data_IF_037514146433
#
_entry.id   IF_037514146433
#
_cell.length_a   1.000
_cell.length_b   1.000
_cell.length_c   1.000
_cell.angle_alpha   90.00
_cell.angle_beta   90.00
_cell.angle_gamma   90.00
#
_symmetry.space_group_name_H-M   'P 1'
#
loop_
_entity.id
_entity.type
_entity.pdbx_description
1 polymer ?
#
# COMPACT_ATOMS: atom_id res chain seq x y z
N UNK A 1 -35.81 3.30 -7.55
CA UNK A 1 -35.10 2.30 -8.27
C UNK A 1 -34.94 1.36 -6.72
N UNK A 2 -36.14 0.34 -7.20
CA UNK A 2 -36.26 -0.89 -5.98
C UNK A 2 -35.25 -1.94 -6.22
N UNK A 3 -34.30 -1.95 -4.96
CA UNK A 3 -33.59 -3.12 -4.41
C UNK A 3 -34.01 -4.56 -4.87
N UNK A 4 -33.37 -5.28 -5.33
CA UNK A 4 -33.90 -6.93 -6.19
C UNK A 4 -32.44 -7.40 -4.83
N UNK A 5 -33.15 -8.27 -3.87
CA UNK A 5 -32.16 -9.26 -2.95
C UNK A 5 -31.87 -10.73 -3.75
N UNK A 6 -30.20 -10.61 -4.55
CA UNK A 6 -30.19 -11.82 -5.21
C UNK A 6 -29.70 -12.84 -3.87
N UNK A 7 -30.46 -14.03 -3.19
CA UNK A 7 -30.33 -14.67 -2.68
C UNK A 7 -30.98 -16.06 -3.17
N UNK A 8 -30.05 -17.12 -2.82
CA UNK A 8 -30.32 -18.25 -3.09
C UNK A 8 -30.14 -19.05 -4.91
N UNK A 9 -28.93 -18.95 -4.90
CA UNK A 9 -28.12 -20.57 -5.51
C UNK A 9 -26.60 -20.29 -5.00
N UNK A 10 -26.66 -20.98 -3.84
CA UNK A 10 -25.44 -21.98 -3.40
C UNK A 10 -25.60 -23.09 -3.02
N UNK A 11 -25.71 -24.09 -4.01
CA UNK A 11 -26.39 -25.57 -4.01
C UNK A 11 -25.13 -26.05 -3.99
N UNK A 12 -24.24 -26.78 -2.74
CA UNK A 12 -23.50 -27.77 -2.57
C UNK A 12 -23.38 -28.22 -3.97
N UNK A 13 -21.91 -28.19 -4.50
CA UNK A 13 -21.37 -29.05 -5.13
C UNK A 13 -21.16 -30.50 -4.39
N UNK A 14 -21.51 -31.00 -4.08
CA UNK A 14 -21.59 -32.59 -3.33
C UNK A 14 -22.25 -33.62 -4.18
N UNK A 15 -21.57 -33.93 -5.51
CA UNK A 15 -22.26 -35.04 -6.62
C UNK A 15 -20.78 -35.27 -7.59
N UNK A 16 -20.05 -36.09 -7.85
CA UNK A 16 -19.66 -36.47 -8.26
C UNK A 16 -18.47 -37.81 -7.78
N UNK A 17 -18.79 -38.88 -8.05
CA UNK A 17 -18.26 -40.37 -8.11
C UNK A 17 -16.93 -39.35 -9.02
N UNK A 18 -15.38 -39.80 -8.38
CA UNK A 18 -14.62 -40.31 -8.96
C UNK A 18 -13.88 -41.14 -9.04
N UNK A 19 -14.80 -42.44 -9.33
CA UNK A 19 -13.79 -43.61 -9.92
C UNK A 19 -13.61 -43.71 -10.96
N UNK A 20 -12.36 -43.20 -11.57
CA UNK A 20 -11.72 -43.39 -13.03
C UNK A 20 -11.62 -41.92 -13.55
N UNK A 21 -10.80 -41.13 -13.22
CA UNK A 21 -9.97 -40.07 -14.55
C UNK A 21 -8.30 -40.04 -14.13
N UNK A 22 -7.77 -39.78 -15.61
CA UNK A 22 -6.36 -40.40 -15.59
C UNK A 22 -5.67 -39.54 -14.89
N UNK A 23 -5.07 -40.08 -13.82
CA UNK A 23 -3.41 -39.72 -13.28
C UNK A 23 -2.82 -40.85 -12.81
N UNK A 24 -1.22 -40.98 -12.84
CA UNK A 24 -0.49 -41.69 -12.78
C UNK A 24 -0.58 -42.59 -11.70
N UNK A 25 -0.80 -44.04 -12.14
CA UNK A 25 -1.35 -45.21 -11.93
C UNK A 25 -0.59 -45.42 -9.86
N UNK A 26 -0.70 -45.14 -9.20
CA UNK A 26 -0.45 -45.38 -7.96
C UNK A 26 -1.76 -46.41 -7.47
N UNK A 27 -1.42 -47.41 -7.20
CA UNK A 27 -2.49 -48.99 -6.82
C UNK A 27 -3.15 -48.55 -5.54
N UNK A 28 -4.27 -48.11 -5.87
CA UNK A 28 -5.16 -47.79 -4.41
C UNK A 28 -4.78 -49.15 -3.87
N UNK A 29 -4.76 -49.04 -2.34
CA UNK A 29 -4.93 -49.80 -1.34
C UNK A 29 -6.26 -50.90 -1.52
N UNK A 30 -5.74 -52.29 -1.59
CA UNK A 30 -7.43 -53.08 -2.01
C UNK A 30 -8.28 -52.68 -0.70
N UNK A 31 -9.36 -52.78 -1.03
CA UNK A 31 -10.61 -52.90 0.10
C UNK A 31 -11.33 -53.96 0.27
N UNK A 32 -11.33 -54.78 0.82
CA UNK A 32 -12.38 -56.02 0.90
C UNK A 32 -13.97 -54.92 0.62
N UNK A 33 -14.93 -56.08 -0.47
CA UNK A 33 -16.16 -55.83 -0.62
C UNK A 33 -17.08 -55.97 1.02
N UNK A 34 -16.92 -55.91 1.67
CA UNK A 34 -17.47 -55.23 2.65
C UNK A 34 -17.25 -54.09 3.00
N UNK A 35 -16.52 -53.61 3.13
CA UNK A 35 -16.58 -52.40 3.66
C UNK A 35 -17.03 -51.60 2.02
N UNK A 36 -16.89 -51.83 1.12
CA UNK A 36 -16.96 -51.01 -0.11
C UNK A 36 -18.69 -50.92 0.10
N UNK A 37 -19.65 -52.30 0.17
CA UNK A 37 -20.54 -51.87 0.23
C UNK A 37 -21.46 -51.22 1.47
N UNK A 38 -20.70 -51.14 2.34
CA UNK A 38 -21.33 -50.32 3.81
C UNK A 38 -20.95 -48.74 3.50
N UNK A 39 -19.74 -48.44 2.86
CA UNK A 39 -19.54 -47.28 2.08
C UNK A 39 -20.64 -46.64 1.62
N UNK A 40 -20.78 -46.80 0.55
CA UNK A 40 -21.87 -46.76 -0.59
C UNK A 40 -23.37 -46.52 0.23
N UNK A 41 -23.80 -47.90 0.81
CA UNK A 41 -24.70 -48.03 1.45
C UNK A 41 -25.26 -46.26 2.35
N UNK A 42 -24.28 -46.06 2.93
CA UNK A 42 -24.11 -45.42 4.37
C UNK A 42 -24.09 -43.49 3.40
N UNK A 43 -23.12 -44.06 2.35
CA UNK A 43 -23.59 -42.53 1.30
C UNK A 43 -24.78 -42.29 0.51
N UNK A 44 -25.71 -43.16 0.06
CA UNK A 44 -26.79 -43.63 -0.51
C UNK A 44 -27.48 -42.84 0.34
N UNK A 45 -28.09 -43.52 1.90
CA UNK A 45 -28.74 -43.29 2.97
C UNK A 45 -28.45 -41.53 3.23
N UNK A 46 -27.15 -41.00 3.21
CA UNK A 46 -26.67 -39.48 3.59
C UNK A 46 -27.46 -38.61 2.75
N UNK A 47 -27.59 -39.39 0.86
CA UNK A 47 -28.48 -38.35 0.24
C UNK A 47 -29.92 -37.99 0.68
N UNK A 48 -30.36 -37.26 0.80
CA UNK A 48 -31.90 -36.88 1.31
C UNK A 48 -31.93 -37.48 2.64
N UNK A 49 -31.19 -37.60 3.54
CA UNK A 49 -31.10 -37.88 5.27
C UNK A 49 -31.64 -36.94 5.71
N UNK A 50 -32.82 -37.15 6.78
CA UNK A 50 -33.05 -36.07 7.60
C UNK A 50 -31.68 -35.79 8.25
N UNK A 51 -32.45 -34.70 9.82
CA UNK A 51 -31.18 -34.35 10.57
C UNK A 51 -30.67 -35.55 11.45
N UNK A 52 -31.30 -36.05 11.93
CA UNK A 52 -31.43 -37.03 12.74
C UNK A 52 -31.35 -38.41 12.12
N UNK A 53 -31.19 -38.49 10.71
CA UNK A 53 -30.21 -39.75 9.72
C UNK A 53 -29.24 -39.33 9.65
N UNK A 54 -28.87 -37.88 9.45
CA UNK A 54 -27.05 -37.32 9.13
C UNK A 54 -26.49 -37.75 10.54
N UNK A 55 -27.36 -37.56 11.69
CA UNK A 55 -26.84 -37.93 12.69
C UNK A 55 -26.01 -39.56 13.21
N UNK A 56 -27.13 -39.98 13.07
CA UNK A 56 -26.63 -41.60 12.94
C UNK A 56 -25.59 -42.12 11.97
N UNK A 57 -25.82 -41.90 10.44
CA UNK A 57 -24.60 -42.18 9.62
C UNK A 57 -23.65 -41.75 10.36
N UNK A 58 -23.29 -40.55 10.76
CA UNK A 58 -21.97 -39.57 11.39
C UNK A 58 -21.53 -40.42 12.51
N UNK A 59 -22.38 -40.75 13.53
CA UNK A 59 -22.13 -41.72 14.39
C UNK A 59 -21.48 -43.37 14.24
N UNK A 60 -22.25 -43.95 13.55
CA UNK A 60 -21.81 -45.12 12.54
C UNK A 60 -20.78 -45.26 11.98
N UNK A 61 -20.63 -43.82 10.70
CA UNK A 61 -19.02 -43.92 9.91
C UNK A 61 -17.95 -43.85 11.03
N UNK A 62 -17.99 -42.87 11.78
CA UNK A 62 -16.97 -42.57 13.66
C UNK A 62 -16.61 -43.72 14.22
N UNK A 63 -17.57 -44.67 14.36
CA UNK A 63 -17.58 -46.41 15.25
C UNK A 63 -16.87 -47.11 14.16
N UNK A 64 -16.93 -46.96 13.02
CA UNK A 64 -16.52 -47.71 11.72
C UNK A 64 -15.12 -47.12 12.12
N UNK A 65 -14.53 -45.88 11.68
CA UNK A 65 -13.25 -45.67 11.65
C UNK A 65 -12.52 -45.87 12.88
N UNK A 66 -13.53 -45.37 14.25
CA UNK A 66 -12.35 -46.19 15.72
C UNK A 66 -12.35 -47.65 15.57
N UNK A 67 -12.71 -48.24 14.92
CA UNK A 67 -12.32 -50.18 15.37
C UNK A 67 -11.53 -50.56 14.09
N UNK A 68 -11.04 -49.50 13.25
CA UNK A 68 -10.37 -49.46 12.24
C UNK A 68 -8.83 -49.29 12.20
N UNK A 69 -9.21 -48.02 13.63
CA UNK A 69 -7.28 -47.46 13.52
C UNK A 69 -6.35 -48.33 13.78
N UNK A 70 -5.96 -49.31 14.24
CA UNK A 70 -5.29 -50.43 14.88
C UNK A 70 -4.94 -51.27 13.61
N UNK A 71 -5.52 -51.32 12.45
CA UNK A 71 -6.09 -52.32 11.53
C UNK A 71 -4.67 -52.58 10.09
N UNK A 72 -4.67 -53.27 9.61
CA UNK A 72 -3.83 -53.54 8.60
C UNK A 72 -4.27 -52.56 7.94
N UNK A 73 -3.13 -52.20 6.52
CA UNK A 73 -3.15 -51.37 5.12
C UNK A 73 -4.66 -50.90 4.76
N UNK A 74 -5.44 -52.43 4.60
CA UNK A 74 -7.13 -52.05 4.37
C UNK A 74 -7.74 -51.45 4.90
N UNK A 75 -8.08 -51.79 6.26
CA UNK A 75 -8.14 -51.17 7.34
C UNK A 75 -8.04 -49.95 7.77
N UNK A 76 -7.09 -49.03 7.49
CA UNK A 76 -6.86 -47.63 7.67
C UNK A 76 -7.26 -47.21 6.12
N UNK A 77 -6.81 -47.78 5.28
CA UNK A 77 -7.64 -46.91 4.19
C UNK A 77 -9.28 -46.95 4.07
N UNK A 78 -9.76 -48.15 4.72
CA UNK A 78 -10.83 -47.56 4.93
C UNK A 78 -11.89 -46.81 5.90
N UNK A 79 -10.85 -46.57 7.38
CA UNK A 79 -11.00 -45.52 8.04
C UNK A 79 -10.95 -44.37 7.53
N UNK A 80 -9.98 -44.06 6.76
CA UNK A 80 -10.22 -42.63 6.11
C UNK A 80 -11.04 -42.66 5.27
N UNK A 81 -12.20 -43.18 4.45
CA UNK A 81 -13.22 -43.08 3.86
C UNK A 81 -13.97 -43.43 4.77
N UNK A 82 -13.96 -43.78 5.90
CA UNK A 82 -15.21 -43.97 6.79
C UNK A 82 -15.00 -42.45 7.58
N UNK A 83 -13.63 -41.31 8.08
CA UNK A 83 -13.77 -40.40 8.54
C UNK A 83 -13.90 -38.94 7.42
N UNK A 84 -14.06 -39.59 5.98
CA UNK A 84 -14.43 -38.49 5.32
C UNK A 84 -16.13 -38.67 5.13
N UNK A 85 -16.59 -40.28 5.29
CA UNK A 85 -18.17 -39.69 5.55
C UNK A 85 -18.57 -38.83 6.83
N UNK A 86 -18.13 -39.09 7.59
CA UNK A 86 -18.41 -38.80 9.01
C UNK A 86 -18.17 -37.28 9.17
N UNK A 87 -17.44 -36.42 8.20
CA UNK A 87 -17.39 -35.09 7.87
C UNK A 87 -18.20 -34.78 6.53
N UNK A 88 -18.59 -35.43 6.05
CA UNK A 88 -19.87 -34.87 4.80
C UNK A 88 -21.04 -34.96 5.39
N UNK A 89 -21.25 -36.11 6.57
CA UNK A 89 -22.50 -35.86 7.82
C UNK A 89 -22.33 -34.70 8.21
N UNK A 90 -21.65 -34.75 9.03
CA UNK A 90 -21.39 -32.85 10.03
C UNK A 90 -21.33 -31.98 9.17
N UNK A 91 -20.54 -32.07 7.94
CA UNK A 91 -20.86 -30.45 6.92
C UNK A 91 -22.11 -30.60 6.65
N UNK A 92 -22.98 -31.20 6.36
CA UNK A 92 -24.24 -31.06 6.15
C UNK A 92 -25.20 -30.26 7.00
N UNK A 93 -25.09 -31.06 7.96
CA UNK A 93 -25.74 -30.50 9.15
C UNK A 93 -24.95 -29.04 9.59
N UNK A 94 -24.01 -28.14 8.87
CA UNK A 94 -23.41 -27.17 9.32
C UNK A 94 -22.20 -27.27 10.69
N UNK A 95 -21.92 -28.16 10.99
CA UNK A 95 -20.95 -28.71 12.12
C UNK A 95 -19.68 -28.60 11.45
N UNK A 96 -18.85 -27.67 10.95
CA UNK A 96 -18.01 -27.53 10.24
C UNK A 96 -16.50 -27.54 10.99
N UNK A 97 -16.55 -27.63 12.38
CA UNK A 97 -15.20 -28.06 13.07
C UNK A 97 -14.94 -28.98 13.17
N UNK A 98 -15.69 -29.94 13.72
CA UNK A 98 -15.72 -31.83 13.47
C UNK A 98 -15.44 -32.41 12.10
N UNK A 99 -16.48 -31.62 11.10
CA UNK A 99 -15.69 -32.23 9.81
C UNK A 99 -14.69 -32.02 9.21
N UNK A 100 -14.04 -31.21 9.59
CA UNK A 100 -12.60 -30.15 9.43
C UNK A 100 -11.48 -30.72 9.82
N UNK A 101 -11.79 -31.52 11.44
CA UNK A 101 -11.25 -32.18 12.13
C UNK A 101 -10.67 -33.63 11.37
N UNK A 102 -11.70 -34.73 10.92
CA UNK A 102 -12.07 -35.82 10.73
C UNK A 102 -11.33 -35.97 9.12
N UNK A 103 -11.57 -34.56 8.37
CA UNK A 103 -11.11 -34.34 7.05
C UNK A 103 -9.42 -34.70 7.09
N UNK A 104 -9.25 -33.71 8.15
CA UNK A 104 -7.51 -33.75 8.09
C UNK A 104 -7.15 -34.96 9.29
N UNK A 105 -7.71 -35.49 9.74
CA UNK A 105 -7.00 -36.99 9.92
C UNK A 105 -7.24 -37.99 9.01
N UNK A 106 -8.14 -37.81 8.29
CA UNK A 106 -8.40 -38.62 6.94
C UNK A 106 -7.24 -38.37 6.41
N UNK A 107 -6.62 -37.30 5.84
CA UNK A 107 -5.31 -36.99 5.20
C UNK A 107 -4.85 -37.23 5.69
N UNK A 108 -4.02 -37.59 6.75
CA UNK A 108 -3.06 -37.92 7.43
C UNK A 108 -2.90 -39.40 7.22
N UNK A 109 -3.61 -39.92 6.32
CA UNK A 109 -3.51 -41.74 6.46
C UNK A 109 -2.11 -42.06 5.26
N UNK A 110 -1.66 -42.26 5.89
CA UNK A 110 -0.11 -42.94 4.80
C UNK A 110 -0.49 -43.53 3.93
N UNK A 111 -1.54 -44.45 3.71
CA UNK A 111 -1.24 -45.64 3.09
C UNK A 111 -2.72 -45.17 1.72
N UNK A 112 -2.88 -43.79 1.86
CA UNK A 112 -4.28 -43.24 0.99
C UNK A 112 -3.52 -42.85 -0.29
N UNK A 113 -4.09 -42.96 -1.34
CA UNK A 113 -3.14 -42.23 -2.77
C UNK A 113 -2.75 -40.54 -2.52
N UNK A 114 -1.45 -40.43 -3.14
CA UNK A 114 -1.43 -38.84 -2.76
C UNK A 114 -2.47 -37.64 -3.10
N UNK A 115 -2.83 -37.97 -4.27
CA UNK A 115 -3.84 -36.43 -4.61
C UNK A 115 -5.24 -36.84 -4.06
N UNK A 116 -6.10 -37.81 -3.28
CA UNK A 116 -7.18 -38.16 -2.52
C UNK A 116 -6.64 -37.43 -0.92
N UNK A 117 -5.43 -37.61 -0.69
CA UNK A 117 -4.93 -36.88 0.98
C UNK A 117 -5.08 -35.23 0.57
N UNK A 118 -4.45 -35.17 -1.06
CA UNK A 118 -4.47 -33.77 -1.03
C UNK A 118 -5.94 -33.21 -0.96
N UNK A 119 -7.01 -33.75 -1.85
CA UNK A 119 -8.08 -32.82 -1.91
C UNK A 119 -8.68 -33.11 -0.25
N UNK A 120 -8.56 -33.73 0.16
CA UNK A 120 -8.87 -33.74 1.99
C UNK A 120 -8.33 -32.97 2.32
N UNK A 121 -7.18 -32.75 2.64
CA UNK A 121 -6.49 -31.77 3.16
C UNK A 121 -6.88 -29.96 2.50
N UNK A 122 -7.41 -29.85 1.30
CA UNK A 122 -7.76 -28.70 1.09
C UNK A 122 -9.49 -28.36 1.83
N UNK A 123 -9.56 -29.82 1.72
CA UNK A 123 -11.10 -29.53 1.78
C UNK A 123 -10.97 -29.09 3.29
N UNK A 124 -10.31 -30.00 3.95
CA UNK A 124 -10.20 -29.83 5.72
C UNK A 124 -10.40 -28.33 5.83
N UNK A 125 -8.90 -27.88 5.32
CA UNK A 125 -8.80 -26.09 5.23
C UNK A 125 -10.28 -25.02 5.19
N UNK A 126 -10.90 -25.45 4.48
CA UNK A 126 -11.80 -24.78 3.95
C UNK A 126 -13.02 -25.12 4.98
N UNK A 127 -13.54 -26.34 5.60
CA UNK A 127 -13.89 -26.55 6.55
C UNK A 127 -13.61 -25.77 7.94
N UNK A 128 -12.50 -26.16 8.00
CA UNK A 128 -11.62 -24.70 9.06
C UNK A 128 -11.76 -23.55 9.09
N UNK A 129 -11.79 -23.10 7.76
CA UNK A 129 -12.19 -22.00 7.78
C UNK A 129 -14.00 -20.99 7.84
N UNK A 130 -14.83 -21.98 7.33
CA UNK A 130 -16.04 -21.80 7.64
C UNK A 130 -16.48 -22.09 9.53
N UNK A 131 -15.87 -22.73 10.28
CA UNK A 131 -15.62 -23.23 11.48
C UNK A 131 -15.14 -22.15 12.34
N UNK A 132 -14.59 -21.23 11.28
CA UNK A 132 -13.97 -19.52 12.35
C UNK A 132 -12.54 -19.74 12.64
N UNK A 133 -12.33 -20.77 12.21
CA UNK A 133 -10.41 -21.52 12.77
C UNK A 133 -9.42 -20.93 11.77
N UNK A 134 -9.45 -19.80 11.58
CA UNK A 134 -8.57 -19.37 10.34
C UNK A 134 -7.23 -19.57 10.47
N UNK A 135 -6.94 -19.66 11.37
CA UNK A 135 -5.22 -19.85 11.64
C UNK A 135 -4.81 -21.60 11.41
N UNK A 136 -5.87 -22.27 11.55
CA UNK A 136 -5.57 -23.44 11.22
C UNK A 136 -5.68 -23.60 9.99
N UNK A 137 -7.07 -23.10 9.26
CA UNK A 137 -7.44 -23.37 7.77
C UNK A 137 -6.22 -22.50 6.76
N UNK A 138 -5.24 -21.67 7.64
CA UNK A 138 -3.93 -20.97 6.60
C UNK A 138 -2.65 -21.82 6.77
N UNK A 139 -3.08 -22.69 7.88
CA UNK A 139 -1.57 -23.69 8.37
C UNK A 139 -1.97 -24.94 7.17
N UNK A 140 -3.34 -25.46 7.08
CA UNK A 140 -3.81 -26.47 6.13
C UNK A 140 -3.61 -26.11 4.23
N UNK A 141 -3.74 -24.95 4.38
CA UNK A 141 -3.74 -24.38 2.82
C UNK A 141 -2.39 -24.54 2.30
N UNK A 142 -1.68 -23.64 3.54
CA UNK A 142 -0.07 -23.64 3.18
C UNK A 142 0.32 -24.81 3.27
N UNK A 143 0.04 -25.85 3.56
CA UNK A 143 0.70 -27.11 3.53
C UNK A 143 0.34 -27.42 2.22
N UNK A 144 -1.23 -27.83 1.99
CA UNK A 144 -1.79 -28.09 0.49
C UNK A 144 -1.01 -27.56 -0.58
N UNK A 145 -0.48 -26.44 -0.54
CA UNK A 145 -0.14 -25.49 -1.78
C UNK A 145 1.08 -25.99 -2.05
N UNK A 146 2.12 -26.52 -1.07
CA UNK A 146 3.44 -27.13 -0.78
C UNK A 146 3.60 -28.53 -1.63
N UNK A 147 2.48 -29.18 -1.66
CA UNK A 147 2.72 -30.37 -2.12
C UNK A 147 1.93 -30.44 -3.20
N UNK A 148 0.93 -29.28 -3.52
CA UNK A 148 0.30 -29.61 -5.12
C UNK A 148 1.34 -29.02 -5.98
N UNK A 149 1.35 -30.05 -7.46
CA UNK A 149 2.13 -29.97 -8.18
C UNK A 149 1.94 -28.76 -8.98
N UNK A 150 0.58 -28.22 -9.83
CA UNK A 150 0.66 -26.77 -9.87
C UNK A 150 -0.49 -26.21 -9.08
N UNK A 151 -0.65 -25.96 -8.17
CA UNK A 151 -1.52 -24.83 -7.14
C UNK A 151 -2.12 -23.67 -8.01
N UNK A 152 -3.65 -23.92 -8.16
CA UNK A 152 -4.29 -23.02 -8.85
C UNK A 152 -4.11 -21.54 -8.16
N UNK A 153 -4.03 -20.52 -9.16
CA UNK A 153 -3.59 -19.01 -8.71
C UNK A 153 -4.73 -18.57 -7.35
N UNK A 154 -5.63 -19.10 -7.15
CA UNK A 154 -6.77 -18.41 -6.90
C UNK A 154 -6.76 -19.10 -5.41
N UNK A 155 -6.15 -20.32 -4.92
CA UNK A 155 -5.75 -20.87 -3.77
C UNK A 155 -4.68 -19.93 -2.85
N UNK A 156 -3.37 -19.39 -3.65
CA UNK A 156 -2.72 -18.33 -3.16
C UNK A 156 -3.24 -17.51 -3.26
N UNK A 157 -4.12 -16.73 -4.00
CA UNK A 157 -4.72 -15.24 -3.10
C UNK A 157 -5.56 -15.69 -1.83
N UNK A 158 -6.70 -16.95 -1.85
CA UNK A 158 -7.15 -17.37 -0.49
C UNK A 158 -6.03 -17.59 0.72
N UNK A 159 -5.18 -17.88 0.54
CA UNK A 159 -3.96 -17.93 1.64
C UNK A 159 -3.43 -16.66 2.26
N UNK A 160 -3.15 -15.81 0.85
CA UNK A 160 -2.68 -14.30 1.14
C UNK A 160 -3.75 -13.74 1.83
N UNK A 161 -5.01 -13.50 1.51
CA UNK A 161 -6.28 -12.93 1.91
C UNK A 161 -6.51 -13.60 3.49
N UNK A 162 -6.23 -15.05 4.04
CA UNK A 162 -6.72 -15.23 5.48
C UNK A 162 -5.39 -14.88 5.86
N UNK A 163 -3.81 -14.73 5.45
CA UNK A 163 -3.05 -14.62 5.80
C UNK A 163 -3.19 -13.09 6.53
N UNK A 164 -3.65 -12.05 6.04
CA UNK A 164 -3.91 -10.83 5.94
C UNK A 164 -4.64 -10.33 7.17
N UNK A 165 -5.95 -11.26 7.13
CA UNK A 165 -7.24 -11.29 8.36
C UNK A 165 -5.93 -12.12 9.40
N UNK A 166 -5.24 -12.47 9.94
CA UNK A 166 -4.65 -12.98 10.64
C UNK A 166 -3.61 -11.82 11.30
N UNK A 167 -3.24 -10.86 10.14
CA UNK A 167 -1.82 -9.71 10.68
C UNK A 167 -0.83 -10.55 10.45
N UNK A 168 -0.93 -11.63 9.72
CA UNK A 168 0.76 -12.48 9.40
C UNK A 168 1.35 -11.90 8.45
N UNK A 169 1.14 -10.71 7.95
CA UNK A 169 1.85 -9.97 6.96
C UNK A 169 3.11 -10.14 6.19
N UNK A 170 4.01 -9.82 7.57
CA UNK A 170 5.28 -10.92 6.47
C UNK A 170 5.21 -12.36 5.98
N UNK A 171 4.05 -13.14 6.62
CA UNK A 171 4.39 -14.35 5.45
C UNK A 171 3.00 -14.05 4.47
N UNK A 172 2.15 -13.24 4.42
CA UNK A 172 1.30 -12.85 3.34
C UNK A 172 2.33 -12.07 2.33
N UNK A 173 2.91 -11.02 2.91
CA UNK A 173 4.37 -10.79 1.56
C UNK A 173 5.22 -11.52 0.79
N UNK A 174 5.20 -12.56 1.71
CA UNK A 174 6.81 -13.92 1.62
C UNK A 174 5.93 -14.32 0.24
N UNK A 175 4.56 -14.87 0.33
CA UNK A 175 3.92 -15.89 -0.19
C UNK A 175 3.24 -14.98 -1.79
N UNK A 176 2.89 -13.63 -1.99
CA UNK A 176 3.16 -12.19 -2.32
C UNK A 176 3.86 -12.66 -3.68
N UNK A 177 5.40 -12.42 -2.87
CA UNK A 177 6.38 -12.43 -3.94
C UNK A 177 6.91 -13.19 -4.57
N UNK A 178 6.11 -14.48 -3.84
CA UNK A 178 6.39 -16.02 -5.12
C UNK A 178 5.74 -16.07 -5.56
N UNK A 179 4.61 -14.97 -5.92
CA UNK A 179 4.24 -15.44 -7.33
C UNK A 179 4.89 -14.67 -8.27
N UNK A 180 4.76 -15.02 -9.39
CA UNK A 180 5.73 -14.58 -10.81
C UNK A 180 4.23 -13.40 -11.50
N UNK A 181 3.30 -13.55 -11.12
CA UNK A 181 2.39 -12.93 -12.03
C UNK A 181 1.83 -11.69 -11.02
N UNK A 182 2.15 -10.33 -11.68
CA UNK A 182 1.05 -9.37 -10.98
C UNK A 182 -0.32 -9.41 -11.09
N UNK A 183 -0.91 -9.10 -9.96
CA UNK A 183 -2.51 -9.14 -9.75
C UNK A 183 -2.73 -8.60 -10.40
N UNK A 184 -3.91 -8.90 -11.65
CA UNK A 184 -4.09 -8.67 -12.60
C UNK A 184 -5.80 -7.68 -11.88
N UNK A 185 -6.88 -8.15 -11.33
CA UNK A 185 -7.82 -7.63 -10.75
C UNK A 185 -7.55 -6.64 -9.76
N UNK A 186 -8.45 -5.69 -9.65
CA UNK A 186 -8.40 -4.88 -8.66
C UNK A 186 -8.40 -5.17 -7.32
N UNK A 187 -9.25 -6.20 -6.68
CA UNK A 187 -9.05 -6.41 -5.43
C UNK A 187 -7.98 -7.22 -4.72
N UNK A 188 -7.49 -7.91 -5.99
CA UNK A 188 -6.06 -8.58 -5.15
C UNK A 188 -5.14 -7.46 -5.19
N UNK A 189 -5.24 -6.78 -6.37
CA UNK A 189 -4.12 -5.10 -6.11
C UNK A 189 -4.49 -4.62 -5.09
N UNK A 190 -5.12 -4.12 -4.61
CA UNK A 190 -5.58 -3.72 -3.21
C UNK A 190 -5.18 -4.44 -2.02
N UNK A 191 -5.38 -6.16 -1.94
CA UNK A 191 -5.01 -6.93 -1.14
C UNK A 191 -3.41 -6.82 -0.83
N UNK A 192 -2.78 -7.10 -1.94
CA UNK A 192 -1.46 -6.76 -2.05
C UNK A 192 -0.78 -5.63 -1.59
N UNK A 193 -0.82 -4.53 -2.30
CA UNK A 193 -0.85 -3.10 -1.73
C UNK A 193 -0.74 -2.98 -0.23
N UNK A 194 -2.23 -3.67 0.65
CA UNK A 194 -2.25 -3.82 2.30
C UNK A 194 -1.36 -4.38 2.66
N UNK A 195 -1.02 -5.45 2.06
CA UNK A 195 -0.20 -6.51 2.96
C UNK A 195 1.20 -6.16 2.15
N UNK A 196 1.47 -5.54 1.38
CA UNK A 196 2.93 -5.06 1.36
C UNK A 196 3.22 -3.73 2.34
N UNK A 197 2.39 -2.76 2.43
CA UNK A 197 2.78 -1.45 3.37
C UNK A 197 2.33 -2.29 4.64
N UNK A 198 1.54 -2.74 5.48
CA UNK A 198 1.88 -4.05 6.43
C UNK A 198 2.93 -4.29 6.95
N UNK A 199 3.52 -4.94 6.03
CA UNK A 199 4.84 -5.66 6.06
C UNK A 199 6.01 -5.00 6.07
N UNK A 200 5.72 -3.56 5.92
CA UNK A 200 6.49 -2.32 5.76
C UNK A 200 7.51 -2.51 4.66
N UNK A 201 7.21 -3.26 3.23
CA UNK A 201 7.67 -2.97 2.24
C UNK A 201 6.82 -1.92 1.10
N UNK A 202 7.17 -1.01 1.39
CA UNK A 202 6.14 0.16 0.84
C UNK A 202 6.76 0.80 -0.75
N UNK A 203 8.24 -0.14 -1.37
CA UNK A 203 8.46 0.04 -2.19
C UNK A 203 7.74 -1.02 -3.25
N UNK A 204 7.85 -2.20 -2.99
CA UNK A 204 6.76 -2.89 -3.75
C UNK A 204 5.40 -2.53 -3.64
N UNK A 205 4.60 -1.98 -2.92
CA UNK A 205 3.51 -1.16 -2.29
C UNK A 205 3.50 -0.04 -3.73
N UNK A 206 4.09 0.80 -3.43
CA UNK A 206 4.64 2.14 -4.78
C UNK A 206 4.49 1.81 -5.98
N UNK A 207 5.52 0.11 -6.32
CA UNK A 207 5.85 0.28 -7.26
C UNK A 207 4.33 -0.56 -8.12
N UNK A 208 3.61 -1.00 -7.56
CA UNK A 208 2.08 -1.72 -7.99
C UNK A 208 0.85 -0.74 -7.90
N UNK A 209 1.36 0.53 -7.03
CA UNK A 209 0.50 1.52 -7.35
C UNK A 209 0.71 2.37 -8.99
N UNK A 210 2.07 2.41 -8.66
CA UNK A 210 2.28 3.53 -9.81
C UNK A 210 2.14 2.85 -11.57
N UNK A 211 1.76 1.69 -12.05
CA UNK A 211 1.88 0.60 -13.05
C UNK A 211 0.27 1.28 -13.29
N UNK A 212 -0.36 1.57 -12.15
CA UNK A 212 -1.99 1.95 -12.93
C UNK A 212 -2.60 3.29 -12.73
N UNK A 213 -1.40 4.20 -12.27
CA UNK A 213 -1.96 5.42 -11.84
C UNK A 213 -2.34 6.61 -13.35
N UNK A 214 -1.72 5.73 -14.31
CA UNK A 214 -2.57 6.46 -15.62
C UNK A 214 -4.06 5.88 -16.12
N UNK A 215 -3.99 4.45 -16.14
CA UNK A 215 -5.59 3.96 -16.80
C UNK A 215 -6.64 4.14 -15.94
N UNK A 216 -6.46 3.64 -14.58
CA UNK A 216 -8.02 3.78 -13.98
C UNK A 216 -7.90 3.98 -12.32
N UNK A 217 -6.91 4.55 -12.11
CA UNK A 217 -6.34 5.47 -10.68
C UNK A 217 -7.29 6.90 -10.76
N UNK A 218 -7.85 7.08 -9.28
CA UNK A 218 -8.63 7.79 -9.14
C UNK A 218 -7.67 8.85 -7.74
N UNK A 219 -8.28 9.78 -7.76
CA UNK A 219 -7.58 10.67 -6.51
C UNK A 219 -7.07 10.13 -5.73
N UNK A 220 -7.56 9.42 -4.72
CA UNK A 220 -6.82 8.62 -3.81
C UNK A 220 -5.80 7.71 -3.76
N UNK A 221 -5.44 6.97 -5.02
CA UNK A 221 -4.58 6.36 -5.70
C UNK A 221 -3.24 7.48 -5.42
N UNK A 222 -3.41 8.73 -6.37
CA UNK A 222 -2.18 9.48 -6.39
C UNK A 222 -1.98 9.76 -5.02
N UNK A 223 -2.46 10.25 -4.48
CA UNK A 223 -2.31 10.87 -2.83
C UNK A 223 -1.82 9.08 -2.22
N UNK A 224 -2.13 7.97 -2.52
CA UNK A 224 -1.41 7.19 -1.91
C UNK A 224 -0.32 6.87 -2.25
N UNK A 225 0.24 6.73 -3.36
CA UNK A 225 1.69 6.75 -4.32
C UNK A 225 2.92 7.78 -3.93
N UNK A 226 2.09 9.42 -3.68
CA UNK A 226 3.23 10.07 -2.84
C UNK A 226 3.62 10.47 -1.86
N UNK A 227 2.08 9.87 -1.16
CA UNK A 227 2.88 9.46 0.77
C UNK A 227 3.36 8.37 0.04
N UNK A 228 3.48 7.26 -0.10
CA UNK A 228 4.30 6.37 0.00
C UNK A 228 6.22 6.62 -0.75
N UNK A 229 5.99 7.41 -1.40
CA UNK A 229 7.45 8.18 -1.87
C UNK A 229 7.74 9.00 -0.92
N UNK A 230 7.14 9.65 -0.45
CA UNK A 230 7.62 10.91 0.77
C UNK A 230 8.35 9.38 2.28
N UNK A 231 7.41 8.38 2.22
CA UNK A 231 8.02 7.51 3.75
C UNK A 231 9.46 6.61 2.73
N UNK A 232 9.24 6.71 1.97
CA UNK A 232 10.43 5.86 1.32
C UNK A 232 11.78 6.77 1.23
N UNK A 233 11.31 8.09 1.61
CA UNK A 233 12.52 9.08 1.74
C UNK A 233 13.00 9.90 0.50
N UNK A 234 11.61 9.95 -0.92
CA UNK A 234 12.00 10.35 -2.16
C UNK A 234 10.92 11.36 -2.09
N UNK A 235 11.49 12.53 -1.57
CA UNK A 235 10.07 14.06 -1.60
C UNK A 235 10.31 13.99 -2.97
N UNK A 236 11.09 14.20 -3.84
CA UNK A 236 11.25 14.46 -5.02
C UNK A 236 10.00 13.46 -6.09
N UNK A 237 10.18 12.52 -6.02
CA UNK A 237 9.43 10.99 -6.39
C UNK A 237 8.08 11.42 -6.16
N UNK A 238 7.64 11.98 -4.56
CA UNK A 238 6.00 12.38 -4.26
C UNK A 238 5.59 13.53 -5.49
N UNK A 239 6.98 14.50 -4.69
CA UNK A 239 6.25 15.76 -5.80
C UNK A 239 5.93 15.58 -7.20
N UNK A 240 7.17 14.87 -7.92
CA UNK A 240 6.55 14.32 -9.68
C UNK A 240 4.88 13.56 -9.72
N UNK A 241 5.40 12.88 -8.50
CA UNK A 241 3.70 12.02 -8.42
C UNK A 241 2.63 13.20 -8.41
N UNK A 242 3.06 13.93 -7.36
CA UNK A 242 1.62 14.65 -7.26
C UNK A 242 1.62 15.83 -8.41
N UNK A 243 2.40 16.06 -8.95
CA UNK A 243 2.47 17.21 -10.02
C UNK A 243 1.79 16.37 -11.23
N UNK A 244 2.20 15.06 -11.74
CA UNK A 244 1.13 14.09 -12.77
C UNK A 244 -0.10 14.30 -12.48
N UNK A 245 -0.59 13.80 -11.08
CA UNK A 245 -1.93 14.11 -10.70
C UNK A 245 -2.66 15.10 -11.21
N UNK A 246 -2.24 16.56 -11.02
CA UNK A 246 -2.82 17.82 -10.51
C UNK A 246 -2.63 17.89 -12.12
N UNK A 247 -1.68 17.81 -13.17
CA UNK A 247 -1.90 18.19 -14.38
C UNK A 247 -2.83 17.96 -14.93
N UNK A 248 -3.28 16.26 -15.10
CA UNK A 248 -4.22 15.58 -15.07
C UNK A 248 -5.74 16.22 -14.89
N UNK A 249 -5.76 16.62 -13.83
CA UNK A 249 -7.11 17.56 -13.04
C UNK A 249 -7.43 16.72 -12.09
N UNK A 250 -7.09 15.48 -11.75
CA UNK A 250 -7.40 14.64 -10.68
C UNK A 250 -6.72 14.76 -9.41
N UNK A 251 -6.16 15.87 -9.06
CA UNK A 251 -6.25 16.32 -7.97
C UNK A 251 -6.49 17.90 -8.16
N UNK A 252 -7.19 18.58 -7.44
CA UNK A 252 -7.56 19.90 -7.53
C UNK A 252 -8.18 20.65 -6.41
N UNK A 253 -8.01 21.70 -6.29
CA UNK A 253 -8.91 22.86 -5.68
C UNK A 253 -7.45 22.75 -4.19
N UNK A 254 -7.74 23.95 -3.59
CA UNK A 254 -6.79 24.46 -2.26
C UNK A 254 -6.11 23.63 -1.64
N UNK A 255 -6.24 22.53 -1.09
CA UNK A 255 -5.95 21.58 -0.27
C UNK A 255 -4.56 20.75 -1.29
N UNK A 256 -5.13 19.95 -2.54
CA UNK A 256 -4.38 19.48 -2.73
C UNK A 256 -3.20 20.09 -3.51
N UNK A 257 -3.32 21.62 -4.04
CA UNK A 257 -2.52 22.56 -4.40
C UNK A 257 -1.92 22.91 -3.32
N UNK A 258 -1.87 23.24 -1.90
CA UNK A 258 -0.89 23.82 -0.67
C UNK A 258 -0.53 22.31 -0.60
N UNK A 259 -0.72 21.34 -0.71
CA UNK A 259 -0.07 19.91 -1.05
C UNK A 259 1.37 20.18 -1.93
N UNK A 260 1.12 20.18 -3.39
CA UNK A 260 1.67 20.02 -4.23
C UNK A 260 2.87 21.13 -3.75
N UNK A 261 2.77 22.43 -3.48
CA UNK A 261 3.31 23.55 -3.45
C UNK A 261 4.54 22.83 -1.81
N UNK A 262 4.16 22.31 -0.66
CA UNK A 262 4.80 21.62 -0.03
C UNK A 262 5.82 20.02 -0.13
N UNK A 263 4.97 19.62 -1.20
CA UNK A 263 6.15 18.71 -2.08
C UNK A 263 7.35 18.75 -2.66
N UNK A 264 7.08 19.93 -3.72
CA UNK A 264 7.73 20.48 -4.20
C UNK A 264 8.96 21.17 -3.39
N UNK A 265 8.34 22.07 -2.53
CA UNK A 265 10.02 22.44 -1.42
C UNK A 265 10.53 21.27 -0.80
N UNK A 266 10.09 20.45 -0.05
CA UNK A 266 10.49 19.17 0.43
C UNK A 266 11.58 18.64 -0.64
N UNK A 267 11.12 18.50 -1.90
CA UNK A 267 11.58 17.77 -2.95
C UNK A 267 12.49 18.56 -3.92
N UNK A 268 12.98 19.65 -3.18
CA UNK A 268 14.28 20.26 -4.26
C UNK A 268 13.76 21.23 -5.00
N UNK A 269 12.52 21.43 -5.70
CA UNK A 269 12.11 22.61 -6.94
C UNK A 269 11.16 23.57 -6.71
N UNK A 270 12.26 24.64 -5.61
CA UNK A 270 11.01 25.43 -5.07
C UNK A 270 10.86 26.50 -6.26
N UNK A 271 11.19 26.84 -7.02
CA UNK A 271 10.81 27.26 -8.56
C UNK A 271 9.25 27.28 -8.33
N UNK A 272 8.94 25.85 -9.09
CA UNK A 272 8.11 24.89 -9.36
C UNK A 272 6.55 25.58 -8.21
N UNK A 273 7.31 25.34 -6.84
CA UNK A 273 6.40 25.48 -5.44
C UNK A 273 5.37 26.98 -6.05
N UNK A 274 7.25 27.88 -6.04
CA UNK A 274 6.33 29.44 -6.52
C UNK A 274 5.53 29.31 -8.02
N UNK A 275 6.01 28.48 -8.84
CA UNK A 275 4.71 29.11 -10.09
C UNK A 275 3.55 28.85 -9.49
N UNK A 276 3.04 27.16 -9.22
CA UNK A 276 1.58 26.78 -7.99
C UNK A 276 1.03 27.65 -7.26
N UNK A 277 2.07 28.24 -7.12
CA UNK A 277 1.77 29.41 -5.78
C UNK A 277 0.87 30.81 -6.44
N UNK A 278 1.50 31.18 -7.67
CA UNK A 278 1.49 32.09 -8.22
C UNK A 278 0.08 31.97 -9.06
N UNK A 279 0.19 31.41 -9.49
CA UNK A 279 -0.83 30.38 -10.12
C UNK A 279 -2.44 30.26 -9.57
N UNK A 280 -2.42 29.91 -8.27
CA UNK A 280 -3.20 29.42 -7.43
C UNK A 280 -3.74 31.08 -7.30
N UNK A 281 -3.30 31.72 -6.33
CA UNK A 281 -3.27 33.16 -6.62
C UNK A 281 -4.03 33.75 -7.52
N UNK A 282 -3.63 34.09 -8.49
CA UNK A 282 -4.06 34.35 -9.79
C UNK A 282 -5.47 33.71 -10.48
N UNK A 283 -5.47 32.77 -10.09
CA UNK A 283 -6.65 31.60 -10.58
C UNK A 283 -7.64 31.66 -9.51
N UNK A 284 -7.71 32.35 -8.42
CA UNK A 284 -8.30 32.35 -6.96
C UNK A 284 -8.76 31.20 -6.50
N UNK A 285 -8.16 30.07 -6.36
CA UNK A 285 -8.12 28.89 -5.77
C UNK A 285 -7.05 29.07 -4.79
N UNK A 286 -6.70 29.55 -4.40
CA UNK A 286 -5.91 30.26 -3.25
C UNK A 286 -6.18 31.77 -2.93
N UNK A 287 -6.43 32.14 -2.03
CA UNK A 287 -6.67 33.75 -1.36
C UNK A 287 -5.47 34.20 -1.49
N UNK A 288 -5.39 35.18 -2.15
CA UNK A 288 -4.28 36.28 -2.35
C UNK A 288 -4.26 37.22 -1.02
N UNK A 289 -3.94 36.36 0.66
CA UNK A 289 -4.00 36.87 1.39
C UNK A 289 -2.20 36.74 1.64
N UNK A 290 -2.04 37.92 2.79
CA UNK A 290 -0.33 37.80 3.24
C UNK A 290 -0.08 36.56 3.57
N UNK A 291 -0.68 35.55 3.64
CA UNK A 291 -0.09 34.18 4.75
C UNK A 291 0.41 33.41 2.86
N UNK A 292 -0.67 33.53 2.15
CA UNK A 292 -0.32 32.79 0.75
C UNK A 292 1.21 33.46 0.12
N UNK A 293 0.97 35.37 0.14
CA UNK A 293 2.24 35.60 -0.55
C UNK A 293 3.49 35.48 0.62
N UNK A 294 3.32 35.37 1.76
CA UNK A 294 4.76 34.87 2.31
C UNK A 294 5.02 33.99 2.00
N UNK A 295 4.19 32.82 1.77
CA UNK A 295 4.72 31.57 1.04
C UNK A 295 4.78 31.89 0.02
N UNK A 296 4.53 32.12 -1.20
CA UNK A 296 4.96 32.51 -2.39
C UNK A 296 6.27 33.35 -2.13
N UNK A 297 6.69 34.40 -1.31
CA UNK A 297 7.96 35.03 -1.35
C UNK A 297 9.07 34.07 -1.00
N UNK A 298 8.64 33.05 0.40
CA UNK A 298 9.21 31.96 0.76
C UNK A 298 10.23 31.09 -0.47
N UNK A 299 8.72 30.80 -1.29
CA UNK A 299 9.36 30.22 -2.47
C UNK A 299 10.40 30.03 -3.33
N UNK A 300 10.03 31.28 -3.80
CA UNK A 300 11.30 32.31 -4.31
C UNK A 300 11.96 32.29 -4.16
N UNK A 301 12.45 32.89 -2.70
CA UNK A 301 13.63 32.81 -2.05
C UNK A 301 14.39 31.73 -2.09
N UNK A 302 13.51 30.39 -1.44
CA UNK A 302 14.30 29.54 -1.36
C UNK A 302 14.98 28.48 -3.12
N UNK A 303 13.98 28.98 -4.14
CA UNK A 303 14.44 29.34 -5.57
C UNK A 303 15.88 29.58 -5.45
N UNK A 304 16.54 31.02 -4.95
CA UNK A 304 17.64 31.54 -5.16
C UNK A 304 16.95 32.83 -6.53
N UNK A 305 15.77 32.45 -6.51
CA UNK A 305 15.32 33.85 -8.19
C UNK A 305 14.82 35.33 -7.13
N UNK A 306 15.97 35.95 -7.40
CA UNK A 306 16.22 37.31 -6.60
C UNK A 306 15.34 38.01 -6.92
N UNK A 307 15.53 38.49 -8.39
CA UNK A 307 14.15 39.52 -8.67
C UNK A 307 12.61 39.16 -7.89
N UNK A 308 11.95 37.65 -8.60
CA UNK A 308 10.98 37.35 -7.99
C UNK A 308 10.97 37.45 -7.07
N UNK A 309 11.76 37.05 -5.73
CA UNK A 309 11.28 37.01 -4.27
C UNK A 309 11.65 38.57 -3.89
N UNK A 310 12.52 39.06 -3.86
CA UNK A 310 12.68 40.60 -3.28
C UNK A 310 10.97 41.36 -4.10
N UNK A 311 10.74 41.24 -4.88
CA UNK A 311 8.83 41.58 -5.59
C UNK A 311 8.23 41.13 -4.59
N UNK A 312 8.01 39.67 -4.34
CA UNK A 312 7.02 38.98 -3.67
C UNK A 312 6.90 39.52 -2.11
N UNK A 313 8.45 39.73 -1.77
CA UNK A 313 8.58 39.84 -0.05
C UNK A 313 8.05 41.46 0.30
N UNK A 314 8.51 42.68 -0.98
CA UNK A 314 8.05 43.95 -0.76
C UNK A 314 6.58 43.37 -0.47
N UNK A 315 6.16 42.96 -1.41
CA UNK A 315 4.61 43.07 -1.56
C UNK A 315 3.88 42.26 -0.22
N UNK A 316 4.62 41.16 0.21
CA UNK A 316 4.21 40.87 1.80
C UNK A 316 4.49 42.44 2.97
N UNK A 317 5.64 42.87 2.78
CA UNK A 317 5.86 43.47 3.68
C UNK A 317 4.75 45.17 3.47
N UNK A 318 4.64 45.13 2.48
CA UNK A 318 3.51 46.46 2.24
C UNK A 318 2.02 46.39 2.54
N UNK A 319 1.55 44.79 2.13
CA UNK A 319 0.13 44.45 3.02
C UNK A 319 0.61 44.16 4.20
N UNK A 320 1.03 43.56 4.85
CA UNK A 320 1.51 42.94 6.59
C UNK A 320 1.43 44.20 7.24
N UNK A 321 2.02 45.44 6.56
CA UNK A 321 2.61 46.40 7.54
C UNK A 321 3.24 45.94 9.17
N UNK A 322 3.85 44.49 8.74
CA UNK A 322 4.91 44.33 10.15
C UNK A 322 6.34 44.59 9.88
N UNK A 323 6.88 45.33 10.93
CA UNK A 323 8.25 45.62 11.00
C UNK A 323 9.27 44.27 10.51
N UNK A 324 8.98 43.12 11.05
CA UNK A 324 9.55 41.47 10.81
C UNK A 324 9.44 41.62 9.53
N UNK A 325 8.44 41.45 8.67
CA UNK A 325 8.30 41.28 7.01
C UNK A 325 9.29 42.47 6.25
N UNK A 326 9.06 43.44 6.64
CA UNK A 326 10.24 44.45 6.52
C UNK A 326 11.70 44.41 6.61
N UNK A 327 12.10 44.18 7.66
CA UNK A 327 12.88 43.42 8.02
C UNK A 327 13.73 42.24 7.13
N UNK A 328 13.13 41.41 7.34
CA UNK A 328 13.10 40.03 5.98
C UNK A 328 13.79 40.85 4.88
N UNK A 329 12.85 41.48 4.38
CA UNK A 329 13.29 41.76 2.94
C UNK A 329 14.38 42.76 2.87
N UNK A 330 14.83 43.46 3.50
CA UNK A 330 16.01 44.31 3.97
C UNK A 330 16.86 43.57 3.95
N UNK A 331 16.81 42.56 5.05
CA UNK A 331 18.13 41.45 5.20
C UNK A 331 18.18 40.31 3.75
N UNK A 332 17.80 40.17 3.05
CA UNK A 332 17.68 39.76 1.64
C UNK A 332 17.82 40.26 0.71
N UNK A 333 17.46 41.88 0.29
CA UNK A 333 17.92 42.72 -0.44
C UNK A 333 19.44 42.79 0.10
N UNK A 334 20.13 42.88 1.32
CA UNK A 334 21.63 43.06 1.94
C UNK A 334 22.23 41.89 1.17
N UNK A 335 21.95 40.71 1.32
CA UNK A 335 22.83 40.10 1.16
C UNK A 335 22.97 39.29 -0.48
N UNK A 336 21.75 39.56 -0.92
CA UNK A 336 22.00 40.08 -2.75
C UNK A 336 22.54 41.10 -3.09
N UNK A 337 23.13 42.36 -2.79
CA UNK A 337 23.76 43.26 -3.33
C UNK A 337 22.83 44.56 -3.75
N UNK A 338 21.30 44.70 -3.25
CA UNK A 338 20.38 45.38 -3.45
C UNK A 338 20.25 46.64 -2.40
N UNK A 339 21.60 47.05 -2.51
CA UNK A 339 21.92 48.43 -1.18
C UNK A 339 20.85 49.16 -0.97
N UNK A 340 20.33 49.96 -2.34
CA UNK A 340 18.65 50.44 -2.61
C UNK A 340 17.97 50.22 -1.72
N UNK A 341 17.16 49.22 -2.13
CA UNK A 341 16.62 48.40 -1.61
C UNK A 341 16.33 47.80 -0.30
N UNK A 342 17.21 47.49 0.33
CA UNK A 342 17.91 46.75 1.61
C UNK A 342 17.69 48.36 2.68
N UNK A 343 18.05 49.70 2.49
CA UNK A 343 18.36 50.72 2.96
C UNK A 343 17.20 51.17 2.58
N UNK A 344 16.28 51.37 1.96
CA UNK A 344 14.62 51.55 2.27
C UNK A 344 13.79 50.80 3.06
N UNK A 345 13.96 49.03 3.32
CA UNK A 345 12.95 48.26 3.98
C UNK A 345 13.61 48.48 5.16
N UNK A 346 15.11 48.54 5.84
CA UNK A 346 15.15 48.63 6.76
C UNK A 346 15.43 49.73 7.84
N UNK A 347 15.30 50.99 6.57
CA UNK A 347 15.03 52.26 7.30
C UNK A 347 12.94 52.38 8.00
N UNK A 348 12.46 51.46 7.35
CA UNK A 348 11.02 51.03 6.95
C UNK A 348 10.67 50.17 8.54
N UNK A 349 11.52 49.05 8.43
CA UNK A 349 11.75 48.35 9.62
C UNK A 349 11.86 49.17 10.97
N UNK A 350 13.05 49.76 11.09
CA UNK A 350 13.48 50.62 12.10
C UNK A 350 11.85 51.01 12.76
N UNK A 351 11.43 52.07 11.77
CA UNK A 351 10.59 53.27 11.85
C UNK A 351 9.30 52.20 12.60
N UNK A 352 9.10 51.34 12.34
CA UNK A 352 8.25 50.37 12.54
C UNK A 352 8.29 49.56 14.19
N UNK A 353 9.55 49.49 14.54
CA UNK A 353 10.07 49.13 15.88
C UNK A 353 11.10 47.79 15.73
N UNK A 354 11.01 47.47 14.37
CA UNK A 354 12.84 46.54 14.46
C UNK A 354 13.60 47.11 14.95
N UNK A 355 14.39 46.89 16.05
CA UNK A 355 15.83 47.38 16.49
C UNK A 355 16.94 46.71 15.68
N UNK A 356 16.55 45.57 15.17
CA UNK A 356 18.08 44.64 14.70
C UNK A 356 18.03 45.66 13.35
N UNK A 357 17.27 46.32 12.91
CA UNK A 357 17.72 47.03 11.47
C UNK A 357 18.20 47.72 11.70
N UNK A 358 18.83 48.58 12.86
CA UNK A 358 19.91 49.55 12.53
C UNK A 358 21.27 49.17 12.83
N UNK A 359 21.55 47.44 13.01
CA UNK A 359 22.94 46.95 13.05
C UNK A 359 22.78 46.64 10.99
N UNK A 360 22.10 46.09 10.57
CA UNK A 360 22.08 46.27 9.56
C UNK A 360 22.42 47.30 8.38
N UNK A 361 21.53 48.67 8.78
CA UNK A 361 21.68 49.96 8.04
C UNK A 361 23.27 50.54 8.47
N UNK A 362 24.00 49.73 9.53
CA UNK A 362 25.36 50.28 9.82
C UNK A 362 26.28 49.82 9.23
N UNK A 363 26.08 48.81 8.51
CA UNK A 363 26.80 47.58 7.86
C UNK A 363 27.10 47.91 6.28
N UNK A 364 25.31 48.76 5.45
CA UNK A 364 25.73 49.14 4.49
C UNK A 364 26.57 50.39 3.72
N UNK A 365 27.07 50.07 3.07
CA UNK A 365 28.00 51.51 2.41
C UNK A 365 27.68 52.14 2.35
N UNK A 366 28.11 53.50 2.63
CA UNK A 366 27.36 54.92 2.47
C UNK A 366 26.92 55.29 1.10
N UNK A 367 26.45 56.15 0.98
CA UNK A 367 25.33 56.49 0.17
C UNK A 367 26.61 57.22 -1.09
N UNK A 368 27.75 57.56 -1.09
CA UNK A 368 29.02 59.01 -2.09
C UNK A 368 30.01 57.72 -2.01
N UNK A 369 29.94 56.30 -2.73
CA UNK A 369 31.05 55.39 -2.91
C UNK A 369 31.10 55.40 -4.14
N UNK A 370 30.65 56.41 -5.17
CA UNK A 370 31.10 56.25 -6.90
C UNK A 370 31.62 57.49 -7.65
N UNK A 371 32.27 58.19 -6.17
CA UNK A 371 32.60 59.29 -6.86
C UNK A 371 34.28 59.89 -6.17
N UNK A 372 35.32 58.80 -5.95
CA UNK A 372 36.60 59.53 -5.33
C UNK A 372 37.72 58.26 -5.67
N UNK A 373 38.15 58.23 -6.90
CA UNK A 373 39.42 57.91 -7.53
C UNK A 373 39.65 58.05 -8.71
N UNK A 374 40.29 58.84 -9.14
CA UNK A 374 41.47 59.44 -8.98
C UNK A 374 42.20 61.07 -8.84
N UNK A 375 42.54 61.33 -8.33
CA UNK A 375 43.12 62.88 -8.18
C UNK A 375 44.49 62.79 -8.33
N UNK A 376 44.97 63.14 -9.09
CA UNK A 376 46.41 63.42 -9.61
C UNK A 376 47.26 63.74 -8.49
N UNK A 377 48.49 63.37 -8.85
CA UNK A 377 49.99 63.82 -8.40
C UNK A 377 50.15 64.17 -7.27
N UNK A 378 51.79 63.71 -7.31
CA UNK A 378 52.89 64.79 -7.13
C UNK A 378 54.09 63.19 -6.47
N UNK A 379 55.12 63.14 -7.65
CA UNK A 379 56.24 62.95 -7.12
C UNK A 379 57.33 63.16 -8.27
N UNK A 380 57.92 64.00 -9.34
CA UNK A 380 59.23 64.27 -9.10
C UNK A 380 60.10 63.26 -10.03
N UNK A 381 60.56 64.06 -11.15
CA UNK A 381 62.07 63.86 -11.74
C UNK A 381 63.20 63.61 -11.29
N UNK A 382 63.33 62.49 -11.81
CA UNK A 382 64.73 62.54 -12.07
C UNK A 382 65.77 61.62 -13.20
N UNK A 383 66.53 62.50 -14.04
CA UNK A 383 66.98 62.21 -15.18
C UNK A 383 68.31 61.22 -14.62
N UNK A 384 68.12 59.96 -14.91
CA UNK A 384 69.90 59.80 -15.67
C UNK A 384 69.51 58.47 -16.68
N UNK A 385 70.43 58.67 -17.65
CA UNK A 385 71.46 58.02 -18.47
C UNK A 385 71.33 56.89 -18.15
N UNK A 386 71.34 55.70 -19.24
CA UNK A 386 72.55 55.12 -19.74
C UNK A 386 72.44 53.47 -20.05
N UNK A 387 72.91 53.34 -21.47
CA UNK A 387 72.92 52.36 -22.00
C UNK A 387 71.67 51.33 -23.24
#
# INVERSE_FOLDING_TARGET
MRYRPISRRLLTGLSALLLLSCAPVQAQPALPGGFIRDLQGLEARLHGASAEGQVDIQHQARRQAERLAGGNTSDRWARALYLQLAAGAAACRGEHAPAAAWLDAAAGSDVAPAAWRQARLREAALQYRAAGRTSLAAARLARWLEEASVPPIDEHWRLIGWLGELERWEAAARRLEALDEAPQDADRRALAITVYRQAGRDGQALTLLRERLGREAGPRQWRQAAALAQRLGDPGLAAAIWEAGWQRGLLSGEEDLRRLVRLHLAGGTPARAAEHLARGIEDGVLTGDVSHRRLLATAWEAARDHGRALSAWEDVARQSGRAADWLRLGQLAHGWGEAALARRALRRARALGAEEAEAWLASLPGEGGEGAGTGADQSERSVQTGA
#
